data_IF_169237581688
#
_entry.id   IF_169237581688
#
_cell.length_a   1.000
_cell.length_b   1.000
_cell.length_c   1.000
_cell.angle_alpha   90.00
_cell.angle_beta   90.00
_cell.angle_gamma   90.00
#
_symmetry.space_group_name_H-M   'P 1'
#
loop_
_entity.id
_entity.type
_entity.pdbx_description
1 polymer ?
#
# COMPACT_ATOMS: atom_id res chain seq x y z
N UNK A 1 -9.71 17.96 -4.99
CA UNK A 1 -9.48 17.00 -7.03
C UNK A 1 -8.50 16.14 -7.07
N UNK A 2 -6.92 16.72 -6.06
CA UNK A 2 -5.46 16.01 -6.26
C UNK A 2 -5.69 15.00 -5.20
N UNK A 3 -6.61 14.60 -4.29
CA UNK A 3 -6.51 13.67 -3.14
C UNK A 3 -7.61 12.29 -3.64
N UNK A 4 -8.21 12.43 -4.53
CA UNK A 4 -9.32 11.51 -5.51
C UNK A 4 -8.52 11.10 -6.12
N UNK A 5 -7.87 11.73 -7.04
CA UNK A 5 -6.49 11.30 -8.02
C UNK A 5 -5.17 10.16 -7.67
N UNK A 6 -4.85 10.44 -6.50
CA UNK A 6 -4.00 9.94 -5.73
C UNK A 6 -4.50 8.49 -5.60
N UNK A 7 -6.02 8.54 -4.52
CA UNK A 7 -6.22 6.87 -4.46
C UNK A 7 -6.74 6.59 -5.13
N UNK A 8 -7.03 6.97 -6.77
CA UNK A 8 -7.47 5.97 -8.04
C UNK A 8 -5.52 5.73 -8.28
N UNK A 9 -4.69 5.91 -8.54
CA UNK A 9 -3.40 5.83 -8.94
C UNK A 9 -2.71 4.50 -7.10
N UNK A 10 -3.30 4.78 -6.56
CA UNK A 10 -2.61 3.73 -5.33
C UNK A 10 -3.41 2.15 -6.33
N UNK A 11 -4.88 2.63 -5.48
CA UNK A 11 -5.60 1.48 -6.28
C UNK A 11 -5.18 0.46 -7.48
N UNK A 12 -5.31 1.46 -8.35
CA UNK A 12 -4.54 0.75 -9.77
C UNK A 12 -3.29 0.35 -9.56
N UNK A 13 -1.88 0.42 -8.91
CA UNK A 13 -1.01 -0.20 -8.49
C UNK A 13 -0.89 -1.22 -7.59
N UNK A 14 -2.00 -1.44 -6.98
CA UNK A 14 -2.48 -2.49 -5.87
C UNK A 14 -3.06 -3.73 -7.15
N UNK A 15 -3.99 -3.09 -7.58
CA UNK A 15 -4.42 -4.24 -8.16
C UNK A 15 -3.57 -4.71 -9.69
N UNK A 16 -2.85 -3.73 -10.31
CA UNK A 16 -1.24 -4.45 -11.39
C UNK A 16 -0.80 -5.35 -11.02
N UNK A 17 -0.47 -4.89 -9.87
CA UNK A 17 0.43 -5.99 -8.74
C UNK A 17 -0.36 -7.49 -8.38
N UNK A 18 -1.49 -7.43 -8.35
CA UNK A 18 -2.22 -8.73 -7.71
C UNK A 18 -2.76 -8.92 -9.47
N UNK A 19 -2.99 -8.20 -10.60
CA UNK A 19 -2.85 -8.94 -11.65
C UNK A 19 -1.76 -9.95 -12.11
N UNK A 20 -0.17 -8.90 -12.14
CA UNK A 20 1.40 -9.57 -12.79
C UNK A 20 1.90 -10.08 -11.89
N UNK A 21 1.68 -10.99 -11.14
CA UNK A 21 2.18 -11.35 -9.38
C UNK A 21 3.89 -11.64 -10.05
N UNK A 22 4.04 -11.93 -11.26
CA UNK A 22 5.88 -12.30 -12.30
C UNK A 22 6.85 -11.05 -12.53
N UNK A 23 6.20 -9.80 -12.22
CA UNK A 23 7.09 -8.77 -12.48
C UNK A 23 8.37 -9.06 -11.80
N UNK A 24 9.07 -8.69 -12.15
CA UNK A 24 10.79 -9.34 -11.69
C UNK A 24 10.59 -8.50 -10.03
N UNK A 25 11.09 -9.83 -9.72
CA UNK A 25 11.37 -10.16 -8.39
C UNK A 25 12.59 -9.24 -7.81
N UNK A 26 12.18 -8.03 -7.12
CA UNK A 26 12.90 -7.25 -6.45
C UNK A 26 13.50 -7.81 -5.28
N UNK A 27 14.73 -7.85 -5.07
CA UNK A 27 15.67 -8.18 -3.62
C UNK A 27 14.75 -7.22 -2.71
N UNK A 28 14.10 -7.96 -1.35
CA UNK A 28 13.12 -7.65 -0.58
C UNK A 28 11.81 -7.93 -0.86
N UNK A 29 11.61 -8.05 -1.95
CA UNK A 29 9.90 -8.63 -2.14
C UNK A 29 9.29 -10.20 -1.57
N UNK A 30 8.61 -10.45 -0.48
CA UNK A 30 8.38 -11.56 0.18
C UNK A 30 7.63 -12.41 -1.00
N UNK A 31 8.13 -13.30 -0.92
CA UNK A 31 7.62 -14.37 -1.89
C UNK A 31 7.52 -15.96 -1.08
N UNK A 32 6.36 -15.76 -0.69
CA UNK A 32 5.75 -17.32 0.04
C UNK A 32 5.37 -18.00 -0.70
N UNK A 33 6.15 -19.44 -1.44
CA UNK A 33 5.02 -20.56 -1.82
C UNK A 33 5.49 -21.75 -0.97
N UNK A 34 4.03 -22.26 -0.39
CA UNK A 34 4.15 -23.34 0.43
C UNK A 34 2.87 -23.84 0.25
N UNK A 35 2.82 -25.23 -0.14
CA UNK A 35 1.46 -26.23 -0.08
C UNK A 35 0.21 -25.49 -1.29
N UNK A 36 0.93 -25.27 -2.03
CA UNK A 36 0.21 -24.24 -3.20
C UNK A 36 -0.14 -22.92 -2.94
N UNK A 37 -0.04 -22.10 -1.77
CA UNK A 37 -0.62 -21.45 -1.57
C UNK A 37 0.72 -20.06 -2.21
N UNK A 38 0.31 -19.52 -3.33
CA UNK A 38 1.09 -18.61 -3.12
C UNK A 38 1.08 -16.98 -3.04
N UNK A 39 1.68 -16.52 -1.50
CA UNK A 39 2.01 -15.23 -1.15
C UNK A 39 3.12 -14.60 -2.03
N UNK A 40 2.56 -13.28 -2.54
CA UNK A 40 3.44 -12.05 -2.83
C UNK A 40 3.21 -10.90 -2.43
N UNK A 41 4.33 -10.68 -1.73
CA UNK A 41 4.01 -9.22 -0.61
C UNK A 41 5.21 -8.37 -1.82
N UNK A 42 4.69 -7.36 -2.76
CA UNK A 42 5.93 -6.55 -3.26
C UNK A 42 6.18 -5.75 -2.04
N UNK A 43 7.42 -5.34 -1.71
CA UNK A 43 7.97 -3.74 -0.73
C UNK A 43 7.66 -3.12 -1.07
N UNK A 44 7.66 -2.43 -2.01
CA UNK A 44 7.72 -1.06 -3.06
C UNK A 44 5.81 -1.05 -2.75
N UNK A 45 4.46 -1.99 -2.97
CA UNK A 45 3.61 -1.80 -2.53
C UNK A 45 3.56 -1.66 -1.11
N UNK A 46 4.04 -2.28 -0.26
CA UNK A 46 3.79 -1.59 1.56
C UNK A 46 4.63 -0.64 2.09
N UNK A 47 5.33 0.00 1.14
CA UNK A 47 5.76 1.40 1.37
C UNK A 47 4.49 1.92 1.07
N UNK A 48 4.05 2.00 -0.22
CA UNK A 48 3.35 3.03 -0.62
C UNK A 48 1.82 3.33 0.22
N UNK A 49 1.24 1.93 0.17
CA UNK A 49 0.08 1.75 1.42
C UNK A 49 0.31 2.50 2.83
N UNK A 50 1.85 2.14 3.45
CA UNK A 50 1.94 3.10 4.64
C UNK A 50 1.87 4.44 4.45
N UNK A 51 2.70 5.07 3.23
CA UNK A 51 2.55 6.43 3.00
C UNK A 51 0.82 6.86 3.20
N UNK A 52 0.12 6.13 2.31
CA UNK A 52 -0.98 7.04 1.98
C UNK A 52 -2.07 6.56 3.05
N UNK A 53 -1.46 5.70 4.25
CA UNK A 53 -2.38 5.22 5.39
C UNK A 53 -1.72 6.34 6.75
N UNK A 54 -0.93 6.78 5.99
CA UNK A 54 -0.10 7.88 6.94
C UNK A 54 -0.92 9.15 6.70
N UNK A 55 -0.79 9.55 5.85
CA UNK A 55 -2.17 10.72 4.79
C UNK A 55 -2.92 10.35 5.45
N UNK A 56 -4.19 9.28 5.30
CA UNK A 56 -5.03 8.84 5.75
C UNK A 56 -5.41 8.93 7.20
N UNK A 57 -4.52 8.84 8.02
CA UNK A 57 -4.76 8.80 9.28
C UNK A 57 -4.13 10.38 9.64
N UNK A 58 -3.22 11.02 9.07
CA UNK A 58 -3.10 12.70 9.34
C UNK A 58 -4.71 13.53 8.99
N UNK A 59 -5.35 13.34 8.11
CA UNK A 59 -6.36 13.79 7.90
C UNK A 59 -7.83 13.56 8.29
N UNK A 60 -7.57 11.44 9.19
CA UNK A 60 -9.10 11.42 9.64
C UNK A 60 -8.54 11.64 11.27
N UNK A 61 -7.59 11.16 11.72
CA UNK A 61 -7.34 11.19 12.95
C UNK A 61 -6.56 12.39 13.59
N UNK A 62 -7.09 13.89 12.93
CA UNK A 62 -6.84 14.97 12.83
C UNK A 62 -6.32 15.30 14.84
N UNK A 63 -4.78 14.92 14.98
CA UNK A 63 -4.22 15.32 16.18
C UNK A 63 -4.51 16.64 16.95
N UNK A 64 -5.39 17.92 16.32
CA UNK A 64 -6.27 18.95 17.39
C UNK A 64 -6.87 18.31 17.90
N UNK A 65 -7.97 17.38 18.15
CA UNK A 65 -8.87 16.49 19.29
C UNK A 65 -8.07 16.16 20.46
N UNK A 66 -6.59 15.80 20.54
CA UNK A 66 -5.96 14.95 21.65
C UNK A 66 -5.20 16.52 22.46
N UNK A 67 -4.76 16.93 21.78
CA UNK A 67 -3.92 18.35 22.45
C UNK A 67 -5.04 19.53 22.82
N UNK A 68 -5.77 19.16 23.34
CA UNK A 68 -6.80 20.21 23.71
C UNK A 68 -7.22 19.86 24.95
N UNK A 69 -6.40 20.15 26.00
CA UNK A 69 -6.36 20.06 27.61
C UNK A 69 -5.24 20.86 28.46
#
# INVERSE_FOLDING_TARGET
MLALLALVFVIEVLLYNVVKPDLYKIPGDLYINKWGLRIYIPFVSTIVISIVLSILANYFLDWKGLVSY
#
